data_IF_857696928214
#
_entry.id   IF_857696928214
#
_cell.length_a   1.000
_cell.length_b   1.000
_cell.length_c   1.000
_cell.angle_alpha   90.00
_cell.angle_beta   90.00
_cell.angle_gamma   90.00
#
_symmetry.space_group_name_H-M   'P 1'
#
loop_
_entity.id
_entity.type
_entity.pdbx_description
1 polymer ?
#
# COMPACT_ATOMS: atom_id res chain seq x y z
N UNK A 1 15.46 -1.99 34.61
CA UNK A 1 14.65 -1.36 33.66
C UNK A 1 13.42 -1.42 34.29
N UNK A 2 12.41 -0.29 34.22
CA UNK A 2 11.12 0.09 34.78
C UNK A 2 10.09 -1.00 33.87
N UNK A 3 9.48 -1.86 33.94
CA UNK A 3 8.06 -2.29 33.23
C UNK A 3 7.06 -2.27 33.85
N UNK A 4 5.77 -2.55 33.22
CA UNK A 4 4.26 -2.79 33.86
C UNK A 4 4.18 -4.24 33.29
N UNK A 5 3.59 -5.11 34.28
CA UNK A 5 3.04 -6.45 34.68
C UNK A 5 1.19 -6.35 34.16
N UNK A 6 0.71 -7.20 33.23
CA UNK A 6 -0.46 -7.15 32.72
C UNK A 6 -1.36 -8.51 33.47
N UNK A 7 -2.39 -8.26 33.74
CA UNK A 7 -3.06 -9.12 34.62
C UNK A 7 -2.86 -10.62 34.10
N UNK A 8 -2.08 -10.95 33.00
CA UNK A 8 -2.40 -12.24 32.20
C UNK A 8 -0.58 -12.60 32.85
N UNK A 9 -0.23 -11.90 33.35
CA UNK A 9 1.67 -12.00 33.67
C UNK A 9 2.49 -11.81 33.11
N UNK A 10 1.96 -11.09 31.67
CA UNK A 10 2.86 -10.67 30.44
C UNK A 10 3.54 -9.04 30.81
N UNK A 11 4.87 -8.91 30.81
CA UNK A 11 5.60 -7.75 31.31
C UNK A 11 5.96 -6.98 29.85
N UNK A 12 5.70 -5.62 29.66
CA UNK A 12 5.95 -4.59 28.54
C UNK A 12 7.04 -3.91 29.53
N UNK A 13 8.04 -3.39 29.16
CA UNK A 13 8.97 -2.08 29.57
C UNK A 13 8.23 -0.88 28.90
N UNK A 14 8.96 0.30 29.49
CA UNK A 14 8.27 1.52 29.40
C UNK A 14 8.16 2.00 28.03
N UNK A 15 9.14 1.29 27.17
CA UNK A 15 10.13 0.97 25.66
C UNK A 15 8.28 0.90 25.10
N UNK A 16 8.51 -0.88 25.39
CA UNK A 16 7.34 -1.87 24.54
C UNK A 16 6.12 -1.03 24.87
N UNK A 17 6.33 -0.62 26.36
CA UNK A 17 4.58 -0.26 25.96
C UNK A 17 3.97 1.57 24.98
N UNK A 18 5.48 2.47 24.76
CA UNK A 18 5.85 3.65 24.52
C UNK A 18 5.34 3.41 22.79
N UNK A 19 5.89 1.77 22.47
CA UNK A 19 5.57 1.50 20.71
C UNK A 19 4.24 0.92 20.45
N UNK A 20 4.02 0.73 21.71
CA UNK A 20 2.46 -0.39 21.62
C UNK A 20 1.42 0.91 21.58
N UNK A 21 1.46 2.13 22.05
CA UNK A 21 0.74 3.49 22.66
C UNK A 21 -0.05 3.95 21.04
N UNK A 22 1.34 3.85 20.02
CA UNK A 22 0.87 3.84 18.38
C UNK A 22 0.30 3.25 17.71
N UNK A 23 -0.41 1.60 18.25
CA UNK A 23 -0.29 0.57 17.11
C UNK A 23 -1.75 0.51 17.53
N UNK A 24 -2.49 0.75 16.23
CA UNK A 24 -4.22 0.57 15.94
C UNK A 24 -4.55 -0.69 15.79
N UNK A 25 -5.20 -1.70 16.22
CA UNK A 25 -5.68 -3.05 15.20
C UNK A 25 -7.01 -2.46 15.07
N UNK A 26 -7.82 -2.33 14.03
CA UNK A 26 -9.28 -2.38 13.94
C UNK A 26 -9.53 -4.03 13.55
N UNK A 27 -10.98 -4.37 13.98
CA UNK A 27 -11.42 -5.28 13.82
C UNK A 27 -13.19 -5.28 13.61
N UNK A 28 -13.65 -5.68 12.09
CA UNK A 28 -15.12 -5.18 11.66
C UNK A 28 -15.23 -3.95 11.57
N UNK A 29 -16.29 -3.62 10.42
CA UNK A 29 -16.45 -2.67 9.58
C UNK A 29 -15.96 -1.24 10.69
N UNK A 30 -15.59 0.02 10.36
CA UNK A 30 -15.56 0.64 11.17
C UNK A 30 -14.44 1.98 10.70
N UNK A 31 -13.95 3.05 11.57
CA UNK A 31 -12.96 3.81 10.89
C UNK A 31 -11.81 3.84 12.18
N UNK A 32 -10.92 3.74 12.00
CA UNK A 32 -9.77 4.03 13.17
C UNK A 32 -8.59 4.96 12.69
N UNK A 33 -8.04 5.66 13.58
CA UNK A 33 -7.59 6.82 13.69
C UNK A 33 -6.14 7.28 14.23
N UNK A 34 -5.02 6.74 14.49
CA UNK A 34 -4.14 6.81 14.52
C UNK A 34 -3.56 8.26 15.71
N UNK A 35 -4.55 9.53 15.49
CA UNK A 35 -4.12 10.52 16.00
C UNK A 35 -2.68 11.42 15.67
N UNK A 36 -1.87 11.61 16.96
CA UNK A 36 -0.66 12.39 17.12
C UNK A 36 0.27 11.65 17.04
N UNK A 37 1.68 12.03 15.86
CA UNK A 37 2.95 11.41 16.28
C UNK A 37 2.63 10.08 15.47
N UNK A 38 3.79 9.34 15.09
CA UNK A 38 4.36 7.91 14.26
C UNK A 38 3.05 7.01 14.73
N UNK A 39 2.48 6.47 13.70
CA UNK A 39 1.07 5.48 14.21
C UNK A 39 1.39 4.23 13.55
N UNK A 40 1.09 3.29 13.81
CA UNK A 40 0.58 2.12 12.83
C UNK A 40 -0.70 1.32 13.37
N UNK A 41 -1.63 1.41 12.50
CA UNK A 41 -2.63 1.27 12.18
C UNK A 41 -2.80 -0.11 11.02
N UNK A 42 -3.55 -1.75 11.81
CA UNK A 42 -3.66 -2.86 11.36
C UNK A 42 -5.18 -2.50 11.20
N UNK A 43 -5.77 -2.77 10.32
CA UNK A 43 -7.12 -3.15 9.78
C UNK A 43 -7.91 -4.18 10.50
N UNK A 44 -7.13 -5.36 9.86
CA UNK A 44 -7.58 -6.47 10.53
C UNK A 44 -8.65 -7.59 9.80
N UNK A 45 -10.01 -7.63 9.78
CA UNK A 45 -10.56 -8.18 8.85
C UNK A 45 -12.16 -7.44 9.44
N UNK A 46 -12.76 -7.32 7.96
CA UNK A 46 -14.01 -6.30 7.64
C UNK A 46 -13.42 -5.08 6.55
N UNK A 47 -14.45 -4.16 6.52
CA UNK A 47 -14.00 -3.11 5.57
C UNK A 47 -13.94 -1.63 6.17
N UNK A 48 -12.80 -1.49 6.74
CA UNK A 48 -12.33 -0.51 7.42
C UNK A 48 -11.51 0.50 6.95
N UNK A 49 -11.70 1.88 7.29
CA UNK A 49 -11.05 3.11 6.98
C UNK A 49 -10.07 3.35 7.77
N UNK A 50 -8.88 3.55 7.52
CA UNK A 50 -7.53 3.59 8.20
C UNK A 50 -6.97 4.81 8.15
N UNK A 51 -6.91 5.92 9.00
CA UNK A 51 -6.42 7.20 9.50
C UNK A 51 -5.18 7.55 9.74
N UNK A 52 -4.29 7.74 9.10
CA UNK A 52 -2.62 7.87 9.40
C UNK A 52 -2.72 8.91 10.85
N UNK A 53 -3.78 10.19 10.75
CA UNK A 53 -3.45 11.53 11.46
C UNK A 53 -2.16 12.07 10.77
N UNK A 54 -1.57 12.40 11.91
CA UNK A 54 0.06 13.41 11.80
C UNK A 54 1.21 12.04 12.04
N UNK A 55 2.41 12.82 11.87
CA UNK A 55 3.74 11.77 11.40
C UNK A 55 3.71 11.22 10.63
N UNK A 56 4.84 10.20 10.53
CA UNK A 56 4.75 8.94 9.89
C UNK A 56 3.66 7.92 9.90
N UNK A 57 3.21 7.06 9.51
CA UNK A 57 1.86 6.67 9.56
C UNK A 57 2.56 4.62 8.57
N UNK A 58 2.47 3.93 8.86
CA UNK A 58 2.44 2.36 9.11
C UNK A 58 0.85 2.18 8.46
N UNK A 59 0.09 2.03 7.20
CA UNK A 59 -1.15 1.60 7.53
C UNK A 59 -1.05 -0.01 6.47
N UNK A 60 -1.90 -0.54 7.36
CA UNK A 60 -1.98 -1.89 6.75
C UNK A 60 -3.14 -2.70 6.90
N UNK A 61 -4.18 -2.73 5.45
CA UNK A 61 -5.28 -2.67 5.04
C UNK A 61 -5.95 -4.35 6.14
N UNK A 62 -5.50 -5.31 5.20
CA UNK A 62 -6.04 -6.35 6.55
C UNK A 62 -6.59 -6.86 5.28
N UNK A 63 -7.41 -7.39 5.64
CA UNK A 63 -8.70 -8.52 5.03
C UNK A 63 -10.39 -7.87 4.30
N UNK A 64 -10.61 -7.38 3.80
CA UNK A 64 -11.50 -6.64 3.08
C UNK A 64 -11.31 -5.89 2.64
N UNK A 65 -12.52 -4.61 1.98
CA UNK A 65 -12.06 -3.46 1.35
C UNK A 65 -11.95 -2.59 1.95
N UNK A 66 -10.97 -1.70 1.81
CA UNK A 66 -10.02 -1.10 2.84
C UNK A 66 -10.13 0.46 2.25
N UNK A 67 -10.36 1.16 2.98
CA UNK A 67 -9.38 2.97 2.83
C UNK A 67 -8.52 3.03 3.43
N UNK A 68 -7.45 3.41 3.11
CA UNK A 68 -6.30 3.72 3.90
C UNK A 68 -6.27 5.19 3.65
N UNK A 69 -6.29 6.18 4.39
CA UNK A 69 -6.21 7.51 4.62
C UNK A 69 -4.77 7.74 5.21
N UNK A 70 -3.60 8.26 4.48
CA UNK A 70 -2.01 8.80 4.96
C UNK A 70 -2.58 10.18 6.27
N UNK A 71 -1.02 10.29 6.89
CA UNK A 71 -1.21 11.36 7.73
C UNK A 71 -1.27 12.30 6.77
N UNK A 72 -1.69 13.61 7.40
CA UNK A 72 -1.70 15.10 7.06
C UNK A 72 -0.04 15.57 7.33
N UNK A 73 0.55 14.69 7.99
CA UNK A 73 2.24 15.30 7.46
C UNK A 73 3.05 14.20 7.96
N UNK A 74 4.42 13.91 7.02
CA UNK A 74 4.97 12.98 7.05
C UNK A 74 4.74 11.94 5.88
N UNK A 75 5.85 11.05 5.92
CA UNK A 75 5.76 10.03 5.08
C UNK A 75 4.88 8.89 5.72
N UNK A 76 4.08 7.93 4.46
CA UNK A 76 3.41 6.81 4.73
C UNK A 76 3.59 5.55 4.15
N UNK A 77 3.65 4.14 5.25
CA UNK A 77 4.07 2.99 4.47
C UNK A 77 2.39 2.48 4.43
N UNK A 78 2.07 2.38 3.12
CA UNK A 78 0.74 1.34 2.86
C UNK A 78 1.27 0.16 1.98
N UNK A 79 0.87 -0.83 3.33
CA UNK A 79 0.84 -1.99 3.11
C UNK A 79 0.18 -2.98 3.00
N UNK A 80 -0.04 -3.64 1.67
CA UNK A 80 -1.33 -4.56 0.85
C UNK A 80 -0.71 -5.99 0.85
N UNK A 81 -1.49 -6.88 1.21
CA UNK A 81 -1.31 -8.32 0.73
C UNK A 81 -1.44 -8.90 -0.34
N UNK A 82 -0.89 -9.54 -1.29
CA UNK A 82 -1.37 -9.98 -2.62
C UNK A 82 -2.37 -10.72 -2.50
N UNK A 83 -3.18 -11.16 -1.19
CA UNK A 83 -4.52 -11.77 -1.26
C UNK A 83 -5.41 -10.94 -0.56
N UNK A 84 -5.31 -9.55 -0.40
CA UNK A 84 -6.02 -8.45 0.34
C UNK A 84 -7.16 -8.42 -0.68
N UNK A 85 -8.75 -7.43 -0.51
CA UNK A 85 -9.42 -7.76 -1.94
C UNK A 85 -9.29 -6.01 -2.33
N UNK A 86 -10.38 -5.35 -2.30
CA UNK A 86 -9.94 -4.19 -3.21
C UNK A 86 -9.58 -3.05 -2.23
N UNK A 87 -8.82 -2.43 -2.15
CA UNK A 87 -8.31 -1.59 -1.28
C UNK A 87 -7.87 -0.29 -2.08
N UNK A 88 -8.69 1.03 -1.12
CA UNK A 88 -8.41 1.95 -1.63
C UNK A 88 -7.15 3.43 -0.94
N UNK A 89 -6.18 3.46 -1.44
CA UNK A 89 -4.97 4.32 -1.35
C UNK A 89 -5.71 6.22 -1.11
N UNK A 90 -5.79 6.90 -0.20
CA UNK A 90 -5.38 8.42 -0.09
C UNK A 90 -4.01 8.75 0.69
N UNK A 91 -3.92 9.04 -0.68
CA UNK A 91 -2.27 9.47 -0.17
C UNK A 91 -2.37 10.97 0.30
N UNK A 92 -2.12 11.70 1.43
CA UNK A 92 -2.21 13.03 1.79
C UNK A 92 -0.97 13.49 2.02
N UNK A 93 -0.46 13.69 0.83
CA UNK A 93 1.09 14.36 1.10
C UNK A 93 0.77 16.08 2.16
N UNK A 94 1.19 16.01 3.05
CA UNK A 94 1.24 17.28 3.60
C UNK A 94 2.48 17.87 3.46
N UNK A 95 2.65 18.85 2.71
CA UNK A 95 4.34 19.38 2.67
C UNK A 95 5.49 18.44 1.41
N UNK A 96 6.34 19.73 1.27
CA UNK A 96 7.36 18.78 0.36
C UNK A 96 8.54 18.19 0.30
N UNK A 97 8.48 17.53 1.75
CA UNK A 97 9.43 16.53 1.95
C UNK A 97 8.83 14.99 1.98
N UNK A 98 7.84 14.53 2.32
CA UNK A 98 7.18 13.31 2.42
C UNK A 98 7.39 12.51 1.15
N UNK A 99 7.99 10.85 1.62
CA UNK A 99 8.43 9.78 0.77
C UNK A 99 7.24 9.26 0.81
N UNK A 100 5.88 8.52 0.46
CA UNK A 100 5.24 8.14 0.75
C UNK A 100 5.64 6.78 -0.14
N UNK A 101 5.22 5.35 0.51
CA UNK A 101 5.65 3.83 -0.24
C UNK A 101 4.18 2.97 0.01
N UNK A 102 4.18 2.75 -1.45
CA UNK A 102 2.76 0.99 -1.64
C UNK A 102 3.59 0.33 -1.01
N UNK A 103 3.70 -0.77 -0.45
CA UNK A 103 4.27 -2.18 -0.43
C UNK A 103 3.11 -3.26 -0.60
N UNK A 104 3.52 -4.07 -1.30
CA UNK A 104 2.76 -5.04 -2.00
C UNK A 104 3.77 -6.49 -0.94
N UNK A 105 3.04 -7.29 -0.66
CA UNK A 105 3.38 -8.37 0.71
C UNK A 105 3.07 -9.57 -0.30
N UNK A 106 3.79 -10.53 -0.97
CA UNK A 106 3.54 -11.42 -1.68
C UNK A 106 3.34 -11.57 -3.27
N UNK A 107 3.47 -10.31 -3.51
CA UNK A 107 3.32 -10.03 -4.89
C UNK A 107 4.80 -9.76 -5.91
N UNK A 108 5.58 -10.16 -7.10
CA UNK A 108 6.50 -9.42 -7.03
C UNK A 108 6.21 -8.39 -8.42
N UNK A 109 7.23 -7.73 -8.35
CA UNK A 109 7.21 -7.06 -9.74
C UNK A 109 6.42 -7.05 -10.72
N UNK A 110 6.66 -8.38 -11.57
CA UNK A 110 6.05 -8.75 -12.96
C UNK A 110 4.82 -9.68 -12.92
N UNK A 111 3.78 -9.64 -11.42
CA UNK A 111 3.02 -9.77 -10.75
C UNK A 111 1.99 -8.42 -10.89
N UNK A 112 2.42 -7.32 -10.97
CA UNK A 112 1.64 -5.74 -10.83
C UNK A 112 1.27 -5.70 -12.10
N UNK A 113 -0.10 -5.14 -12.07
CA UNK A 113 -0.69 -4.51 -13.45
C UNK A 113 -1.12 -3.13 -12.96
N UNK A 114 -0.46 -2.26 -14.10
CA UNK A 114 -1.32 -0.95 -13.79
C UNK A 114 -2.43 -0.09 -15.00
N UNK A 115 -2.70 0.59 -14.57
CA UNK A 115 -4.00 0.77 -14.79
C UNK A 115 -4.25 1.90 -14.85
N UNK A 116 -4.64 3.23 -15.83
CA UNK A 116 -5.12 4.32 -15.70
C UNK A 116 -6.65 4.02 -15.54
N UNK A 117 -7.38 4.28 -14.18
CA UNK A 117 -8.80 4.75 -14.52
C UNK A 117 -9.42 5.63 -13.81
N UNK A 118 -9.86 6.75 -14.72
CA UNK A 118 -10.50 7.61 -14.72
C UNK A 118 -9.23 8.71 -14.02
N UNK A 119 -9.62 8.81 -12.69
CA UNK A 119 -8.37 10.22 -12.37
C UNK A 119 -7.45 9.37 -11.45
N UNK A 120 -7.16 8.09 -11.33
CA UNK A 120 -7.05 7.25 -9.88
C UNK A 120 -5.95 6.13 -11.16
N UNK A 121 -5.05 5.94 -10.19
CA UNK A 121 -4.25 4.12 -10.19
C UNK A 121 -4.76 3.49 -9.85
N UNK A 122 -4.93 2.42 -10.50
CA UNK A 122 -5.35 1.10 -10.71
C UNK A 122 -3.78 -0.31 -10.25
N UNK A 123 -3.54 -0.62 -9.44
CA UNK A 123 -2.68 -1.64 -9.05
C UNK A 123 -3.08 -2.68 -9.03
N UNK A 124 -3.09 -4.09 -10.07
CA UNK A 124 -3.59 -5.00 -9.34
C UNK A 124 -2.92 -6.35 -9.88
N UNK A 125 -3.26 -7.19 -9.02
CA UNK A 125 -2.10 -8.22 -8.35
C UNK A 125 -2.67 -9.27 -9.83
N UNK A 126 -1.79 -10.03 -10.49
CA UNK A 126 -2.25 -10.64 -11.85
C UNK A 126 -2.61 -11.96 -10.90
N UNK A 127 -3.54 -13.04 -11.70
CA UNK A 127 -4.28 -13.68 -11.00
C UNK A 127 -4.89 -14.23 -9.72
N UNK A 128 -4.93 -13.23 -9.03
CA UNK A 128 -5.97 -12.77 -8.05
C UNK A 128 -6.78 -11.60 -8.12
N UNK A 129 -7.77 -11.55 -6.80
CA UNK A 129 -8.45 -10.33 -7.18
C UNK A 129 -8.76 -9.55 -6.55
N UNK A 130 -6.83 -9.29 -6.12
CA UNK A 130 -6.47 -8.09 -5.42
C UNK A 130 -6.57 -6.64 -6.33
N UNK A 131 -6.24 -5.38 -6.09
CA UNK A 131 -6.85 -4.60 -6.42
C UNK A 131 -6.49 -2.87 -5.79
N UNK A 132 -5.73 -2.18 -6.14
CA UNK A 132 -5.50 -1.03 -5.08
C UNK A 132 -5.79 0.03 -5.96
N UNK A 133 -6.91 1.27 -5.74
CA UNK A 133 -6.95 2.22 -6.09
C UNK A 133 -6.29 3.31 -5.35
N UNK A 134 -5.23 4.31 -6.32
CA UNK A 134 -4.87 5.29 -5.36
C UNK A 134 -4.85 6.42 -6.25
N UNK A 135 -6.20 6.96 -5.10
CA UNK A 135 -7.12 8.15 -5.47
C UNK A 135 -6.20 9.45 -5.68
N UNK A 136 -6.84 9.87 -7.12
CA UNK A 136 -6.42 11.04 -7.43
C UNK A 136 -5.16 10.81 -8.58
N UNK A 137 -4.76 10.07 -8.36
CA UNK A 137 -2.75 9.73 -8.53
C UNK A 137 -2.73 10.78 -9.87
N UNK A 138 -3.58 11.22 -11.33
CA UNK A 138 -3.71 12.20 -12.54
C UNK A 138 -4.35 13.31 -12.24
N UNK A 139 -4.70 13.70 -10.95
CA UNK A 139 -5.12 15.09 -11.07
C UNK A 139 -3.97 15.91 -10.12
N UNK A 140 -3.23 15.01 -9.45
CA UNK A 140 -1.87 16.19 -8.59
C UNK A 140 -0.54 15.15 -8.00
N UNK A 141 0.05 15.36 -8.35
CA UNK A 141 1.62 14.61 -8.44
C UNK A 141 1.55 14.76 -6.50
N UNK A 142 1.23 15.35 -5.58
CA UNK A 142 0.93 15.59 -3.97
C UNK A 142 0.04 14.17 -3.72
N UNK A 143 -0.76 13.68 -4.60
CA UNK A 143 -1.44 12.15 -4.47
C UNK A 143 -0.62 11.16 -5.16
N UNK A 144 0.17 11.51 -5.55
CA UNK A 144 1.35 10.49 -5.69
C UNK A 144 1.86 9.62 -4.66
N UNK A 145 2.11 8.14 -4.16
CA UNK A 145 2.97 7.65 -3.26
C UNK A 145 4.82 7.62 -4.66
N UNK A 146 5.30 7.97 -3.27
CA UNK A 146 7.05 8.08 -3.77
C UNK A 146 7.69 7.02 -4.69
N UNK A 147 6.81 5.84 -3.80
CA UNK A 147 7.49 4.38 -4.44
C UNK A 147 6.13 2.99 -4.21
N UNK A 148 6.59 2.38 -5.31
CA UNK A 148 6.04 1.13 -4.93
C UNK A 148 6.81 0.36 -5.33
N UNK A 149 6.94 -0.36 -3.42
CA UNK A 149 7.57 -1.37 -3.51
C UNK A 149 6.97 -3.22 -3.70
N UNK A 150 7.39 -4.06 -4.75
CA UNK A 150 7.05 -4.83 -4.80
C UNK A 150 8.20 -6.42 -3.89
N UNK A 151 7.44 -7.67 -3.72
CA UNK A 151 7.45 -8.94 -2.91
C UNK A 151 9.29 -9.34 -2.81
N UNK A 152 9.76 -9.03 -4.52
CA UNK A 152 11.08 -9.81 -4.62
C UNK A 152 11.95 -8.01 -4.63
N UNK A 153 11.47 -7.22 -3.77
CA UNK A 153 12.74 -6.10 -3.42
C UNK A 153 12.62 -4.90 -4.43
N UNK A 154 12.02 -5.14 -5.15
CA UNK A 154 12.18 -4.20 -6.37
C UNK A 154 11.12 -3.12 -6.24
N UNK A 155 12.04 -1.63 -6.58
CA UNK A 155 11.06 -0.79 -6.50
C UNK A 155 11.11 0.17 -7.71
N UNK A 156 9.60 0.96 -7.58
CA UNK A 156 9.26 1.63 -8.77
C UNK A 156 8.96 3.09 -8.53
N UNK A 157 9.42 4.19 -8.58
CA UNK A 157 9.55 5.19 -8.65
C UNK A 157 8.20 6.06 -9.29
N UNK A 158 7.46 6.67 -8.72
CA UNK A 158 6.22 7.60 -9.03
C UNK A 158 6.87 8.10 -10.52
N UNK A 159 7.61 8.57 -11.24
CA UNK A 159 7.93 8.92 -12.18
C UNK A 159 8.24 8.05 -13.20
N UNK A 160 8.04 6.74 -13.04
CA UNK A 160 8.13 5.35 -13.50
C UNK A 160 6.92 4.51 -13.99
N UNK A 161 5.94 4.99 -13.49
CA UNK A 161 4.60 4.30 -13.33
C UNK A 161 4.01 4.58 -14.28
N UNK A 162 3.85 5.73 -15.36
CA UNK A 162 3.29 5.71 -16.40
C UNK A 162 3.89 5.17 -17.83
N UNK A 163 5.20 4.81 -17.66
CA UNK A 163 5.92 3.68 -18.70
C UNK A 163 5.08 2.65 -18.55
N UNK A 164 4.91 2.16 -17.43
CA UNK A 164 4.45 0.61 -17.06
C UNK A 164 2.74 0.50 -17.72
N UNK A 165 2.27 1.92 -17.24
CA UNK A 165 1.06 2.29 -17.72
C UNK A 165 0.55 2.11 -18.60
N UNK A 166 1.52 2.74 -19.91
CA UNK A 166 1.48 3.36 -21.27
C UNK A 166 1.48 1.51 -21.91
N UNK A 167 2.50 0.95 -21.18
CA UNK A 167 3.05 -0.95 -21.95
C UNK A 167 2.30 -1.53 -21.64
N UNK A 168 1.17 -1.43 -20.22
CA UNK A 168 0.22 -2.55 -20.14
C UNK A 168 -1.23 -2.31 -21.07
N UNK A 169 -1.47 -0.82 -21.33
CA UNK A 169 -2.58 -0.31 -21.66
C UNK A 169 -3.04 -0.96 -22.98
N UNK A 170 -1.83 -1.66 -24.10
CA UNK A 170 -1.96 -2.52 -25.05
C UNK A 170 -2.43 -3.81 -25.26
N UNK A 171 -2.94 -4.50 -23.67
CA UNK A 171 -3.21 -5.93 -23.19
C UNK A 171 -4.34 -6.04 -22.53
N UNK A 172 -5.36 -6.48 -22.43
CA UNK A 172 -6.25 -7.01 -21.73
C UNK A 172 -5.44 -7.44 -20.42
N UNK A 173 -5.61 -7.16 -18.61
CA UNK A 173 -4.99 -7.86 -17.53
C UNK A 173 -5.57 -9.15 -17.95
N UNK A 174 -4.58 -9.91 -17.50
CA UNK A 174 -4.34 -11.19 -17.48
C UNK A 174 -5.46 -11.91 -16.49
N UNK A 175 -6.04 -13.32 -17.39
CA UNK A 175 -7.50 -13.26 -16.37
C UNK A 175 -7.40 -13.65 -15.09
N UNK A 176 -8.06 -13.97 -14.13
CA UNK A 176 -7.75 -14.75 -12.63
C UNK A 176 -7.24 -16.09 -12.41
N UNK A 177 -6.41 -16.47 -11.71
CA UNK A 177 -5.79 -17.69 -11.70
C UNK A 177 -4.73 -17.47 -12.81
N UNK A 178 -4.05 -16.39 -13.50
CA UNK A 178 -3.21 -16.40 -14.12
C UNK A 178 -1.80 -15.03 -13.38
N UNK A 179 -1.08 -16.64 -12.85
CA UNK A 179 -0.03 -15.91 -11.90
C UNK A 179 1.40 -15.53 -12.37
N UNK A 180 1.30 -15.83 -13.62
CA UNK A 180 2.64 -15.51 -14.56
C UNK A 180 2.30 -14.40 -15.78
N UNK A 181 3.01 -13.72 -16.22
CA UNK A 181 2.56 -13.30 -17.74
C UNK A 181 2.27 -13.84 -18.55
N UNK A 182 1.80 -13.86 -19.34
CA UNK A 182 1.61 -14.87 -20.59
C UNK A 182 2.79 -14.54 -21.26
N UNK A 183 3.42 -15.78 -22.34
CA UNK A 183 4.81 -15.82 -22.91
C UNK A 183 4.74 -14.65 -23.67
N UNK A 184 3.73 -14.24 -24.65
CA UNK A 184 3.82 -12.93 -25.49
C UNK A 184 3.96 -11.55 -24.57
N UNK A 185 2.84 -11.27 -23.17
CA UNK A 185 3.10 -10.24 -22.62
C UNK A 185 4.55 -9.98 -22.29
N UNK A 186 4.69 -10.88 -21.46
CA UNK A 186 5.99 -11.01 -20.79
C UNK A 186 7.06 -10.80 -21.95
N UNK A 187 7.40 -11.01 -23.12
CA UNK A 187 8.31 -10.64 -24.24
C UNK A 187 8.39 -8.85 -24.16
N UNK A 188 6.81 -8.54 -24.32
CA UNK A 188 6.30 -7.20 -25.22
C UNK A 188 6.89 -6.23 -23.64
N UNK A 189 6.21 -6.69 -22.42
CA UNK A 189 6.75 -5.82 -21.27
C UNK A 189 7.87 -5.61 -20.47
N UNK A 190 9.00 -6.84 -20.90
CA UNK A 190 10.16 -7.08 -20.36
C UNK A 190 10.82 -6.07 -20.50
N UNK A 191 11.13 -4.96 -21.44
CA UNK A 191 12.29 -4.23 -21.67
C UNK A 191 11.57 -2.82 -20.75
N UNK A 192 10.06 -2.94 -20.65
CA UNK A 192 9.81 -1.74 -19.59
C UNK A 192 10.07 -2.07 -18.14
N UNK A 193 9.39 -3.28 -18.30
CA UNK A 193 9.72 -3.76 -16.54
C UNK A 193 11.06 -3.85 -16.07
N UNK A 194 12.29 -3.72 -17.11
CA UNK A 194 13.54 -4.13 -16.19
C UNK A 194 14.12 -2.83 -16.57
N UNK A 195 13.78 -1.43 -17.46
CA UNK A 195 14.48 -0.51 -17.27
C UNK A 195 13.35 0.46 -16.51
N UNK A 196 12.59 0.18 -15.80
CA UNK A 196 11.74 1.13 -14.58
C UNK A 196 12.28 0.32 -13.09
N UNK A 197 11.71 -1.10 -13.41
CA UNK A 197 12.07 -1.70 -11.69
C UNK A 197 13.52 -1.49 -11.81
N UNK A 198 13.82 -1.28 -10.39
CA UNK A 198 15.51 -1.08 -9.70
C UNK A 198 15.66 -1.96 -8.40
#
# INVERSE_FOLDING_TARGET
MRSVQFADGTQMSIAQLAASANTIRGNGDGTFSGGWGDNILIGGAGNETLVGGNGNSTLVAGVGNDTMVGSTSGSNLYEIQASAASDTVVNRTGGTANSSTLQFDGANSDQLWFQHVGNDLLVSVIGTSTQVSISGWYTATSNHVQQITAADGKTLADGQVDALVQAMASFSPPSAGTTTLPPDYQAQLQPTLSANWR
#
